data_IF_405418793426
#
_entry.id   IF_405418793426
#
_cell.length_a   1.000
_cell.length_b   1.000
_cell.length_c   1.000
_cell.angle_alpha   90.00
_cell.angle_beta   90.00
_cell.angle_gamma   90.00
#
_symmetry.space_group_name_H-M   'P 1'
#
loop_
_entity.id
_entity.type
_entity.pdbx_description
1 polymer ?
#
# COMPACT_ATOMS: atom_id res chain seq x y z
N UNK A 1 2.61 -12.76 26.50
CA UNK A 1 1.52 -13.11 26.58
C UNK A 1 0.51 -13.91 25.77
N UNK A 2 -0.30 -14.51 26.71
CA UNK A 2 -1.00 -15.70 25.91
C UNK A 2 -1.31 -15.73 25.05
N UNK A 3 -1.35 -17.13 23.91
CA UNK A 3 -1.95 -16.83 22.37
C UNK A 3 -3.39 -16.38 22.32
N UNK A 4 -4.17 -16.14 22.02
CA UNK A 4 -5.60 -16.38 22.21
C UNK A 4 -5.80 -17.30 21.29
N UNK A 5 -6.61 -18.53 21.36
CA UNK A 5 -7.24 -19.28 20.64
C UNK A 5 -8.10 -19.10 20.12
N UNK A 6 -8.04 -18.97 18.44
CA UNK A 6 -9.14 -18.46 17.85
C UNK A 6 -9.07 -20.30 17.04
N UNK A 7 -10.78 -19.73 17.00
CA UNK A 7 -11.52 -21.19 16.85
C UNK A 7 -10.92 -21.67 15.00
N UNK A 8 -10.24 -23.36 14.70
CA UNK A 8 -10.07 -23.53 13.44
C UNK A 8 -10.95 -22.70 12.10
N UNK A 9 -9.98 -22.06 11.51
CA UNK A 9 -10.85 -21.10 10.07
C UNK A 9 -10.92 -20.39 10.38
N UNK A 10 -10.69 -19.18 11.33
CA UNK A 10 -10.47 -18.00 11.66
C UNK A 10 -9.59 -17.41 10.96
N UNK A 11 -9.14 -16.46 10.12
CA UNK A 11 -8.31 -15.76 9.52
C UNK A 11 -8.25 -14.22 9.67
N UNK A 12 -7.21 -13.46 9.33
CA UNK A 12 -7.01 -11.77 9.51
C UNK A 12 -7.47 -11.17 8.05
N UNK A 13 -8.87 -11.18 7.86
CA UNK A 13 -9.47 -10.67 6.49
C UNK A 13 -10.25 -9.28 6.66
N UNK A 14 -9.72 -8.10 7.22
CA UNK A 14 -10.42 -6.79 7.51
C UNK A 14 -10.78 -6.47 6.62
N UNK A 15 -11.70 -5.73 6.25
CA UNK A 15 -11.61 -4.19 5.22
C UNK A 15 -10.91 -3.38 5.10
N UNK A 16 -10.85 -2.46 3.93
CA UNK A 16 -9.88 -1.35 4.17
C UNK A 16 -10.55 -0.48 5.63
N UNK A 17 -11.49 -0.48 5.75
CA UNK A 17 -12.49 0.37 6.58
C UNK A 17 -11.29 0.05 8.38
N UNK A 18 -11.83 -0.77 8.44
CA UNK A 18 -11.08 -1.94 9.67
C UNK A 18 -9.72 -1.47 9.98
N UNK A 19 -9.39 -1.49 8.86
CA UNK A 19 -8.22 -1.66 9.18
C UNK A 19 -7.38 -0.37 9.72
N UNK A 20 -8.24 0.83 8.48
CA UNK A 20 -8.29 1.98 9.09
C UNK A 20 -8.69 2.87 10.75
N UNK A 21 -10.15 2.30 10.48
CA UNK A 21 -10.73 3.06 11.83
C UNK A 21 -10.75 2.42 12.72
N UNK A 22 -10.13 0.48 13.23
CA UNK A 22 -9.61 0.08 14.33
C UNK A 22 -8.40 0.08 14.37
N UNK A 23 -7.62 -0.76 13.74
CA UNK A 23 -6.22 -0.68 13.99
C UNK A 23 -4.93 0.14 14.02
N UNK A 24 -5.33 1.31 12.75
CA UNK A 24 -4.44 1.73 12.66
C UNK A 24 -5.00 3.50 13.40
N UNK A 25 -5.96 3.62 13.23
CA UNK A 25 -6.68 4.70 14.68
C UNK A 25 -5.79 4.30 16.02
N UNK A 26 -6.35 3.25 16.24
CA UNK A 26 -6.02 2.88 17.86
C UNK A 26 -4.30 2.99 18.39
N UNK A 27 -3.36 2.28 16.94
CA UNK A 27 -1.94 2.53 17.40
C UNK A 27 -1.43 4.02 17.14
N UNK A 28 -2.17 4.93 16.17
CA UNK A 28 -1.94 6.47 16.30
C UNK A 28 -1.84 7.14 17.92
N UNK A 29 -3.18 6.43 18.11
CA UNK A 29 -3.63 6.73 19.50
C UNK A 29 -2.94 5.96 20.76
N UNK A 30 -2.23 5.44 20.51
CA UNK A 30 -1.72 4.25 21.70
C UNK A 30 -2.69 3.56 22.24
N UNK A 31 -3.40 3.01 21.72
CA UNK A 31 -4.51 2.54 22.40
C UNK A 31 -3.96 0.82 22.21
N UNK A 32 -4.33 0.36 22.90
CA UNK A 32 -4.30 -1.55 22.87
C UNK A 32 -5.25 -2.38 21.92
N UNK A 33 -4.15 -3.43 21.47
CA UNK A 33 -4.78 -3.26 20.09
C UNK A 33 -5.56 -5.30 20.69
N UNK A 34 -6.80 -5.49 20.69
CA UNK A 34 -7.05 -6.55 21.30
C UNK A 34 -6.44 -7.92 20.57
N UNK A 35 -5.62 -7.67 19.29
CA UNK A 35 -5.69 -8.88 18.18
C UNK A 35 -3.78 -8.24 17.65
N UNK A 36 -2.80 -8.55 18.49
CA UNK A 36 -1.38 -7.92 18.12
C UNK A 36 -1.11 -8.85 17.11
N UNK A 37 -1.67 -8.80 16.24
CA UNK A 37 -1.49 -9.79 14.80
C UNK A 37 -0.71 -8.93 13.72
N UNK A 38 -0.77 -7.76 13.87
CA UNK A 38 -0.15 -7.09 12.68
C UNK A 38 1.44 -6.22 13.34
N UNK A 39 2.90 -7.51 12.96
CA UNK A 39 4.16 -7.11 13.33
C UNK A 39 4.08 -5.68 13.04
N UNK A 40 5.18 -5.38 13.65
CA UNK A 40 5.78 -3.42 13.73
C UNK A 40 7.06 -4.49 12.86
N UNK A 41 7.43 -3.56 11.70
CA UNK A 41 9.02 -3.55 11.16
C UNK A 41 9.23 -2.63 10.00
N UNK A 42 10.52 -2.01 10.59
CA UNK A 42 11.08 -0.93 9.33
C UNK A 42 11.39 -1.92 7.97
N UNK A 43 10.33 -1.50 7.44
CA UNK A 43 10.66 -1.91 6.07
C UNK A 43 11.64 -1.35 5.05
N UNK A 44 12.14 0.10 5.40
CA UNK A 44 13.24 0.65 4.76
C UNK A 44 14.30 -0.05 4.95
N UNK A 45 14.97 -0.72 5.77
CA UNK A 45 16.14 -1.42 6.40
C UNK A 45 16.27 -3.05 5.92
N UNK A 46 15.11 -3.48 5.55
CA UNK A 46 14.93 -5.31 5.34
C UNK A 46 14.32 -5.36 3.95
N UNK A 47 15.20 -6.37 3.22
CA UNK A 47 14.80 -6.75 2.03
C UNK A 47 13.36 -7.57 2.07
N UNK A 48 12.68 -8.17 1.15
CA UNK A 48 11.63 -8.49 1.43
C UNK A 48 11.46 -10.19 1.69
N UNK A 49 12.22 -10.87 1.08
CA UNK A 49 12.65 -11.64 1.88
C UNK A 49 13.43 -11.88 3.51
N UNK A 50 13.96 -11.14 3.65
CA UNK A 50 14.33 -11.27 5.25
C UNK A 50 13.37 -11.59 6.38
N UNK A 51 12.23 -11.08 5.88
CA UNK A 51 11.05 -11.47 6.89
C UNK A 51 10.35 -13.21 6.67
N UNK A 52 11.22 -13.92 5.72
CA UNK A 52 10.75 -15.36 5.94
C UNK A 52 11.99 -15.67 6.48
N UNK A 53 13.40 -15.64 7.13
CA UNK A 53 14.20 -15.87 7.84
C UNK A 53 14.20 -16.94 9.12
N UNK A 54 12.71 -16.55 9.60
CA UNK A 54 11.98 -17.59 10.97
C UNK A 54 11.62 -18.64 10.51
N UNK A 55 11.12 -19.00 9.56
CA UNK A 55 10.86 -20.13 8.86
C UNK A 55 11.99 -21.01 8.39
N UNK A 56 12.92 -21.00 7.69
CA UNK A 56 13.84 -21.00 6.94
C UNK A 56 14.69 -21.90 8.49
N UNK A 57 14.94 -20.81 9.46
CA UNK A 57 15.59 -21.35 10.74
C UNK A 57 14.69 -22.80 11.39
N UNK A 58 13.65 -22.60 11.22
CA UNK A 58 12.85 -23.77 11.61
C UNK A 58 12.57 -25.09 10.93
N UNK A 59 13.09 -24.80 9.81
CA UNK A 59 12.95 -25.85 8.87
C UNK A 59 14.57 -26.58 8.75
N UNK A 60 15.52 -25.49 8.72
CA UNK A 60 17.38 -26.34 9.30
C UNK A 60 17.00 -26.76 10.30
N UNK A 61 16.59 -26.55 11.61
CA UNK A 61 16.25 -27.20 12.76
C UNK A 61 16.11 -28.57 12.62
N UNK A 62 14.55 -28.60 11.89
CA UNK A 62 13.83 -30.14 11.62
C UNK A 62 15.09 -30.73 10.83
N UNK A 63 15.38 -30.29 10.00
CA UNK A 63 16.20 -30.84 8.80
C UNK A 63 17.88 -31.76 9.76
N UNK A 64 18.22 -30.90 11.19
CA UNK A 64 19.21 -31.66 11.39
C UNK A 64 18.51 -32.64 12.17
N UNK A 65 17.38 -33.11 12.31
CA UNK A 65 16.74 -34.02 13.17
C UNK A 65 16.57 -35.40 12.18
N UNK A 66 17.02 -35.19 10.77
CA UNK A 66 16.62 -36.59 10.03
C UNK A 66 18.17 -37.47 9.97
N UNK A 67 18.11 -38.53 10.22
CA UNK A 67 18.97 -39.44 9.57
C UNK A 67 19.48 -39.94 8.40
N UNK A 68 20.53 -40.20 7.71
CA UNK A 68 20.75 -40.09 6.71
C UNK A 68 20.09 -41.56 5.99
N UNK A 69 20.15 -42.77 7.26
CA UNK A 69 19.57 -43.72 7.08
C UNK A 69 17.92 -43.92 6.71
N UNK A 70 17.08 -42.89 7.72
CA UNK A 70 15.45 -42.07 7.17
C UNK A 70 15.56 -42.13 5.56
N UNK A 71 16.66 -41.17 4.88
CA UNK A 71 16.49 -40.63 3.97
C UNK A 71 16.82 -41.75 2.83
N UNK A 72 17.74 -42.84 3.17
CA UNK A 72 18.11 -43.95 2.02
C UNK A 72 16.86 -45.01 1.74
N UNK A 73 16.03 -45.38 3.14
CA UNK A 73 14.34 -45.80 3.69
C UNK A 73 13.51 -44.88 2.50
N UNK A 74 13.32 -44.10 2.83
CA UNK A 74 12.57 -42.90 2.33
C UNK A 74 12.60 -43.15 0.15
N UNK A 75 13.62 -43.30 0.03
CA UNK A 75 14.14 -42.93 -1.35
C UNK A 75 14.70 -45.04 -1.85
N UNK A 76 14.30 -45.56 -1.07
CA UNK A 76 14.08 -46.83 -2.06
C UNK A 76 12.33 -47.51 -2.06
N UNK A 77 11.25 -46.70 -0.92
CA UNK A 77 10.13 -47.15 -0.77
C UNK A 77 9.74 -46.08 -2.11
N UNK A 78 10.49 -45.33 -2.49
CA UNK A 78 9.84 -44.41 -3.53
C UNK A 78 10.17 -44.80 -5.01
N UNK A 79 11.39 -45.26 -5.10
CA UNK A 79 11.94 -45.92 -6.11
C UNK A 79 10.94 -47.31 -6.83
N UNK A 80 10.40 -47.92 -5.82
CA UNK A 80 9.75 -49.69 -6.34
C UNK A 80 8.28 -48.90 -6.52
N UNK A 81 7.61 -48.04 -5.96
CA UNK A 81 6.15 -48.35 -6.20
C UNK A 81 5.29 -46.84 -6.72
N UNK A 82 5.00 -46.83 -7.77
CA UNK A 82 4.50 -45.87 -8.40
C UNK A 82 3.03 -45.46 -7.68
N UNK A 83 2.24 -46.09 -7.18
CA UNK A 83 1.38 -45.77 -6.16
C UNK A 83 1.70 -45.28 -5.34
N UNK A 84 2.75 -45.06 -4.53
CA UNK A 84 3.65 -44.18 -3.59
C UNK A 84 3.98 -43.21 -4.00
N UNK A 85 4.85 -42.63 -4.92
CA UNK A 85 4.74 -41.37 -5.93
C UNK A 85 3.64 -40.46 -6.18
N UNK A 86 2.38 -41.49 -6.43
CA UNK A 86 1.06 -40.85 -6.87
C UNK A 86 0.69 -39.99 -5.14
N UNK A 87 0.64 -40.79 -4.89
CA UNK A 87 0.07 -40.72 -3.11
C UNK A 87 0.88 -39.53 -2.57
N UNK A 88 1.88 -39.61 -2.58
CA UNK A 88 3.12 -38.72 -2.01
C UNK A 88 2.65 -37.39 -2.78
N UNK A 89 3.01 -37.05 -4.07
CA UNK A 89 2.62 -35.95 -5.02
C UNK A 89 0.97 -35.62 -4.38
N UNK A 90 -0.03 -35.93 -4.47
CA UNK A 90 -1.35 -35.71 -4.20
C UNK A 90 -0.80 -34.82 -2.89
N UNK A 91 -0.47 -35.70 -1.54
CA UNK A 91 -0.26 -35.34 -0.15
C UNK A 91 0.46 -33.70 -0.84
N UNK A 92 1.49 -33.41 -0.96
CA UNK A 92 2.37 -32.04 -0.95
C UNK A 92 1.72 -31.42 -1.96
N UNK A 93 0.79 -31.48 -2.70
CA UNK A 93 -0.06 -30.88 -3.34
C UNK A 93 -1.12 -30.10 -2.71
N UNK A 94 -1.76 -31.20 -1.97
CA UNK A 94 -2.80 -31.10 -1.22
C UNK A 94 -1.96 -30.16 0.40
N UNK A 95 -1.28 -30.24 0.90
CA UNK A 95 -0.74 -29.50 2.04
C UNK A 95 0.32 -28.30 1.66
N UNK A 96 0.33 -28.10 0.21
CA UNK A 96 0.74 -26.76 -0.21
C UNK A 96 -0.37 -25.99 -0.75
N UNK A 97 -1.56 -26.08 -0.92
CA UNK A 97 -2.43 -25.69 -0.99
C UNK A 97 -3.12 -25.01 0.43
N UNK A 98 -3.13 -26.01 1.19
CA UNK A 98 -3.19 -25.95 2.63
C UNK A 98 -3.04 -24.45 3.02
N UNK A 99 -1.04 -24.98 2.91
CA UNK A 99 -0.37 -23.74 3.38
C UNK A 99 -0.39 -22.75 2.83
N UNK A 100 -0.84 -22.22 1.49
CA UNK A 100 -0.87 -21.02 0.78
C UNK A 100 -2.42 -20.87 1.30
N UNK A 101 -3.32 -21.21 1.54
CA UNK A 101 -4.49 -20.82 1.25
C UNK A 101 -3.99 -20.09 3.44
N UNK A 102 -3.33 -21.20 3.93
CA UNK A 102 -3.85 -20.54 5.28
C UNK A 102 -2.41 -19.61 5.88
N UNK A 103 -1.63 -19.68 4.89
CA UNK A 103 -0.61 -18.25 5.04
C UNK A 103 -1.25 -16.91 5.42
N UNK A 104 -0.82 -16.60 6.35
CA UNK A 104 -1.27 -15.01 6.77
C UNK A 104 -0.41 -14.31 5.41
N UNK A 105 -1.03 -13.52 4.79
CA UNK A 105 0.19 -12.40 3.96
C UNK A 105 0.06 -11.28 5.14
N UNK A 106 1.29 -11.10 5.06
CA UNK A 106 1.45 -10.20 6.19
C UNK A 106 1.07 -8.41 5.07
N UNK A 107 0.33 -8.00 5.92
CA UNK A 107 -0.46 -6.89 5.82
C UNK A 107 0.99 -5.27 6.36
N UNK A 108 0.86 -4.47 5.56
CA UNK A 108 1.93 -3.53 5.87
C UNK A 108 1.61 -2.19 5.96
N UNK A 109 1.35 -1.94 6.82
CA UNK A 109 1.06 -0.12 6.99
C UNK A 109 2.33 0.58 5.98
N UNK A 110 2.18 1.59 5.06
CA UNK A 110 3.03 2.20 4.34
C UNK A 110 2.50 3.66 4.62
N UNK A 111 3.79 4.54 5.40
CA UNK A 111 3.68 5.38 5.71
C UNK A 111 4.30 6.46 4.60
N UNK A 112 3.24 7.56 3.95
CA UNK A 112 3.29 8.30 3.00
C UNK A 112 2.93 9.87 3.27
N UNK A 113 3.71 10.70 2.54
CA UNK A 113 3.60 12.30 2.73
C UNK A 113 2.86 12.53 1.70
N UNK A 114 2.40 13.24 1.24
CA UNK A 114 1.58 14.10 0.27
C UNK A 114 1.52 15.70 0.90
N UNK A 115 2.12 16.31 -0.22
CA UNK A 115 1.88 18.11 -0.27
C UNK A 115 0.52 18.19 -0.56
N UNK A 116 0.15 19.27 0.89
CA UNK A 116 -1.42 19.47 0.81
C UNK A 116 -0.93 21.44 0.96
N UNK A 117 -1.51 22.03 0.01
CA UNK A 117 -2.04 23.54 -0.51
C UNK A 117 -2.48 24.22 0.69
N UNK A 118 -2.07 25.55 0.93
CA UNK A 118 -2.56 26.12 1.94
C UNK A 118 -4.26 26.59 1.61
N UNK A 119 -5.15 26.87 2.60
CA UNK A 119 -6.45 26.82 2.30
C UNK A 119 -6.71 27.51 1.46
N UNK A 120 -6.30 28.90 1.14
CA UNK A 120 -6.25 30.04 0.82
C UNK A 120 -6.56 29.81 -1.10
N UNK A 121 -5.41 28.77 -1.31
CA UNK A 121 -5.11 28.24 -3.17
C UNK A 121 -6.41 27.43 -3.43
N UNK A 122 -7.66 26.83 -2.56
CA UNK A 122 -8.35 26.12 -2.79
C UNK A 122 -9.79 27.05 -2.93
N UNK A 123 -10.08 26.81 -4.87
CA UNK A 123 -11.12 27.19 -5.12
C UNK A 123 -12.60 26.25 -6.44
N UNK A 124 -13.15 27.00 -6.36
CA UNK A 124 -14.55 26.29 -7.29
C UNK A 124 -13.96 25.93 -8.62
N UNK A 125 -14.83 25.06 -9.51
CA UNK A 125 -14.39 25.14 -10.60
C UNK A 125 -14.93 26.34 -11.58
N UNK A 126 -16.16 26.82 -11.15
CA UNK A 126 -16.61 28.02 -11.43
C UNK A 126 -15.83 29.14 -11.47
N UNK A 127 -15.08 29.49 -10.48
CA UNK A 127 -14.69 30.57 -10.66
C UNK A 127 -13.01 30.77 -10.95
N UNK A 128 -12.23 29.28 -11.37
CA UNK A 128 -11.37 28.79 -11.90
C UNK A 128 -11.92 29.24 -13.54
N UNK A 129 -13.01 28.69 -13.93
CA UNK A 129 -13.47 29.38 -15.55
C UNK A 129 -14.09 31.10 -15.84
N UNK A 130 -14.32 31.54 -14.19
CA UNK A 130 -14.55 32.71 -14.51
C UNK A 130 -12.78 33.50 -14.73
N UNK A 131 -12.03 33.36 -13.48
CA UNK A 131 -10.46 33.89 -13.89
C UNK A 131 -9.94 33.41 -15.45
N UNK A 132 -10.30 32.73 -15.90
CA UNK A 132 -10.05 32.16 -17.29
C UNK A 132 -10.25 33.12 -18.06
N UNK A 133 -11.74 33.36 -18.29
CA UNK A 133 -12.32 34.48 -19.06
C UNK A 133 -11.51 35.85 -18.89
N UNK A 134 -10.94 35.86 -17.68
CA UNK A 134 -10.52 36.97 -17.10
C UNK A 134 -9.31 37.71 -17.95
N UNK A 135 -8.36 36.41 -18.38
CA UNK A 135 -7.37 36.47 -18.30
C UNK A 135 -7.11 36.51 -20.06
N UNK A 136 -8.24 36.89 -20.49
CA UNK A 136 -8.21 37.06 -22.20
C UNK A 136 -7.55 36.52 -23.52
N UNK A 137 -6.68 35.66 -22.64
CA UNK A 137 -6.11 34.68 -23.44
C UNK A 137 -6.44 33.53 -24.21
N UNK A 138 -8.13 33.04 -23.82
CA UNK A 138 -8.36 32.01 -24.32
C UNK A 138 -9.52 32.73 -24.97
N UNK A 139 -10.20 31.96 -26.11
CA UNK A 139 -11.12 32.18 -27.35
C UNK A 139 -12.09 31.36 -26.31
N UNK A 140 -13.84 32.09 -26.89
CA UNK A 140 -14.18 31.60 -26.47
C UNK A 140 -14.77 29.55 -26.92
N UNK A 141 -14.72 29.00 -27.89
CA UNK A 141 -14.54 27.89 -28.11
C UNK A 141 -13.33 27.32 -27.17
N UNK A 142 -11.93 28.01 -27.09
CA UNK A 142 -10.97 27.36 -25.79
C UNK A 142 -11.50 27.52 -24.59
N UNK A 143 -12.46 28.15 -23.89
CA UNK A 143 -13.30 28.27 -22.97
C UNK A 143 -14.27 27.11 -22.99
N UNK A 144 -15.24 27.17 -23.56
CA UNK A 144 -16.08 25.50 -24.08
C UNK A 144 -15.48 24.29 -23.46
N UNK A 145 -14.54 24.43 -24.53
CA UNK A 145 -13.64 22.88 -24.41
C UNK A 145 -12.67 23.06 -23.05
N UNK A 146 -12.14 24.29 -22.49
CA UNK A 146 -11.66 24.18 -21.08
C UNK A 146 -13.08 23.75 -19.46
N UNK A 147 -13.74 24.41 -20.08
CA UNK A 147 -15.09 24.08 -19.08
C UNK A 147 -15.31 21.89 -19.27
N UNK A 148 -15.40 21.89 -20.93
CA UNK A 148 -16.03 20.43 -20.47
C UNK A 148 -14.63 19.12 -19.99
N UNK A 149 -13.39 19.69 -20.46
CA UNK A 149 -12.21 19.10 -19.23
C UNK A 149 -12.51 19.14 -17.51
N UNK A 150 -13.09 20.40 -17.27
CA UNK A 150 -13.26 20.48 -15.85
C UNK A 150 -14.79 19.72 -15.60
N UNK A 151 -15.06 19.73 -16.08
CA UNK A 151 -16.41 19.21 -15.90
C UNK A 151 -16.24 17.36 -15.82
N UNK A 152 -15.09 16.72 -16.66
CA UNK A 152 -15.04 15.53 -16.96
C UNK A 152 -13.96 15.29 -16.18
N UNK A 153 -12.90 15.77 -15.99
CA UNK A 153 -11.43 15.61 -15.30
C UNK A 153 -11.34 14.38 -13.98
N UNK A 154 -12.58 14.48 -13.40
CA UNK A 154 -12.79 13.38 -11.77
C UNK A 154 -11.93 14.82 -10.87
N UNK A 155 -11.58 16.03 -10.85
CA UNK A 155 -11.23 17.37 -10.07
C UNK A 155 -12.77 17.42 -9.03
N UNK A 156 -12.55 17.71 -7.53
CA UNK A 156 -13.73 17.79 -6.87
C UNK A 156 -14.10 19.35 -7.16
N UNK A 157 -15.43 19.83 -6.39
CA UNK A 157 -16.03 20.92 -6.77
C UNK A 157 -15.09 21.87 -6.54
N UNK A 158 -14.73 21.46 -5.42
CA UNK A 158 -13.31 22.97 -4.60
C UNK A 158 -11.84 21.96 -4.93
N UNK A 159 -10.78 22.50 -5.29
CA UNK A 159 -9.71 21.86 -5.09
C UNK A 159 -8.72 23.18 -5.71
N UNK A 160 -7.24 22.68 -4.91
CA UNK A 160 -6.04 23.60 -5.56
C UNK A 160 -5.78 23.50 -6.82
N UNK A 161 -5.86 24.60 -6.83
CA UNK A 161 -5.24 25.86 -7.98
C UNK A 161 -3.95 26.53 -8.10
N UNK A 162 -3.02 26.37 -8.71
CA UNK A 162 -1.93 27.09 -9.00
C UNK A 162 -2.08 28.56 -8.65
N UNK A 163 -1.23 29.12 -7.93
CA UNK A 163 -1.66 30.27 -7.57
C UNK A 163 -1.20 32.23 -8.77
N UNK A 164 -0.47 31.35 -9.94
CA UNK A 164 0.15 31.83 -11.08
C UNK A 164 -1.12 31.87 -12.08
N UNK A 165 -2.07 30.60 -11.93
CA UNK A 165 -3.39 30.77 -12.52
C UNK A 165 -4.82 31.48 -12.24
N UNK A 166 -4.18 31.97 -11.11
CA UNK A 166 -5.98 32.21 -10.14
C UNK A 166 -5.39 33.80 -10.24
N UNK A 167 -4.69 34.63 -10.33
CA UNK A 167 -4.14 35.70 -10.16
C UNK A 167 -4.53 36.31 -11.57
N UNK A 168 -5.06 37.84 -11.34
CA UNK A 168 -5.41 38.51 -12.46
C UNK A 168 -4.22 39.94 -12.94
N UNK A 169 -3.98 39.64 -13.77
CA UNK A 169 -3.34 39.06 -14.95
C UNK A 169 -2.69 37.69 -14.46
N UNK A 170 -2.56 36.79 -15.47
CA UNK A 170 -2.33 35.73 -14.74
C UNK A 170 -0.77 35.85 -15.09
N UNK A 171 -0.13 34.71 -14.39
CA UNK A 171 1.47 34.97 -14.61
C UNK A 171 1.82 33.40 -14.27
N UNK A 172 1.49 32.99 -16.04
CA UNK A 172 2.16 31.89 -16.30
C UNK A 172 4.18 31.57 -16.72
N UNK A 173 4.51 32.16 -16.50
CA UNK A 173 6.19 32.27 -16.67
C UNK A 173 6.40 30.92 -15.88
N UNK A 174 7.93 30.51 -16.68
CA UNK A 174 8.37 29.07 -16.28
C UNK A 174 8.81 29.12 -14.86
N UNK A 175 9.09 30.62 -14.22
CA UNK A 175 9.68 30.43 -12.73
C UNK A 175 8.25 30.32 -11.82
N UNK A 176 7.25 30.70 -12.24
CA UNK A 176 6.45 30.46 -11.57
C UNK A 176 6.08 28.48 -11.27
N UNK A 177 6.17 28.09 -12.24
CA UNK A 177 5.76 27.17 -12.74
C UNK A 177 6.89 25.88 -11.60
N UNK A 178 8.18 26.50 -12.09
CA UNK A 178 9.46 25.82 -11.15
C UNK A 178 8.80 26.25 -9.74
N UNK A 179 8.80 27.40 -9.56
CA UNK A 179 8.10 27.29 -7.74
C UNK A 179 6.91 26.41 -7.43
N UNK A 180 5.82 26.34 -8.18
CA UNK A 180 4.97 25.22 -7.74
C UNK A 180 5.50 24.14 -7.44
N UNK A 181 6.42 23.57 -8.44
CA UNK A 181 7.13 22.29 -8.63
C UNK A 181 7.87 22.14 -7.50
N UNK A 182 8.51 23.23 -6.87
CA UNK A 182 9.66 22.97 -5.77
C UNK A 182 8.71 22.77 -4.49
N UNK A 183 7.42 23.90 -4.34
CA UNK A 183 6.72 23.77 -3.33
C UNK A 183 5.91 22.46 -3.48
N UNK A 184 5.48 21.40 -4.45
CA UNK A 184 5.19 20.61 -4.01
C UNK A 184 5.75 19.69 -3.60
N UNK A 185 7.29 19.29 -4.10
CA UNK A 185 8.00 18.26 -4.47
C UNK A 185 8.94 17.87 -2.66
N UNK A 186 9.20 20.14 -2.72
CA UNK A 186 10.04 19.77 -1.02
C UNK A 186 8.94 19.91 -0.03
N UNK A 187 7.68 20.07 0.20
CA UNK A 187 6.60 20.53 0.81
C UNK A 187 6.02 18.72 1.26
N UNK A 188 5.77 17.69 0.45
CA UNK A 188 6.13 16.44 0.79
C UNK A 188 7.10 15.76 0.88
N UNK A 189 8.57 16.22 1.24
CA UNK A 189 9.59 15.03 1.71
C UNK A 189 9.40 16.21 3.08
N UNK A 190 9.47 17.47 3.39
CA UNK A 190 9.87 18.32 4.41
C UNK A 190 8.53 17.70 5.45
N UNK A 191 7.42 17.48 5.33
CA UNK A 191 6.25 16.76 5.77
C UNK A 191 6.74 15.54 6.22
N UNK A 192 7.32 14.58 5.27
CA UNK A 192 8.06 13.14 5.79
C UNK A 192 9.11 12.83 6.55
N UNK A 193 10.01 13.68 6.61
CA UNK A 193 10.82 14.37 7.72
C UNK A 193 11.19 15.16 8.94
N UNK A 194 10.42 15.92 8.78
CA UNK A 194 9.87 17.16 9.59
C UNK A 194 8.93 16.15 10.84
#
# INVERSE_FOLDING_TARGET
MAPVSLPPGFRFHPKDEELVAYYLKRKINGCKIELEIILEVDLYKCEPWDLLVPLLRIVSAHLSTFSVEDLVLLWSQLKFNLGSYVVCSVLMVFLGRLYFMTRSRNIYLVDFACYKPKPELMYSKELFMERSRLHKIFTEDNLDFQQKIVGRSGIGHMSYFPEAILCVPANLCMAEAIKEAEMVMFGAIDDFFG
#
